data_IF_506117657880
#
_entry.id   IF_506117657880
#
_cell.length_a   1.000
_cell.length_b   1.000
_cell.length_c   1.000
_cell.angle_alpha   90.00
_cell.angle_beta   90.00
_cell.angle_gamma   90.00
#
_symmetry.space_group_name_H-M   'P 1'
#
loop_
_entity.id
_entity.type
_entity.pdbx_description
1 polymer ?
#
# COMPACT_ATOMS: atom_id res chain seq x y z
N UNK A 1 10.75 -12.67 8.28
CA UNK A 1 9.06 -12.37 7.90
C UNK A 1 8.75 -11.56 7.39
N UNK A 2 7.78 -11.91 6.71
CA UNK A 2 6.81 -11.12 5.55
C UNK A 2 5.28 -10.87 6.31
N UNK A 3 5.13 -9.62 5.92
CA UNK A 3 3.96 -9.39 6.71
C UNK A 3 3.00 -8.91 5.54
N UNK A 4 1.68 -9.15 5.43
CA UNK A 4 0.79 -8.85 4.12
C UNK A 4 -0.38 -8.05 4.80
N UNK A 5 -0.69 -7.26 4.58
CA UNK A 5 -1.15 -6.05 4.88
C UNK A 5 -2.35 -5.71 3.27
N UNK A 6 -3.73 -5.85 3.67
CA UNK A 6 -4.53 -6.01 2.18
C UNK A 6 -5.78 -5.38 2.58
N UNK A 7 -6.61 -4.87 2.09
CA UNK A 7 -8.05 -3.93 2.08
C UNK A 7 -8.31 -3.09 1.39
N UNK A 8 -9.23 -2.71 1.09
CA UNK A 8 -9.57 -1.65 0.44
C UNK A 8 -9.34 0.16 0.08
N UNK A 9 -9.33 0.88 -0.43
CA UNK A 9 -8.50 2.29 -0.91
C UNK A 9 -9.20 3.24 0.78
N UNK A 10 -8.25 3.68 1.24
CA UNK A 10 -8.29 4.26 2.31
C UNK A 10 -8.73 3.76 3.52
N UNK A 11 -8.56 2.49 3.50
CA UNK A 11 -8.55 1.63 4.84
C UNK A 11 -7.62 1.90 5.99
N UNK A 12 -6.01 2.70 5.49
CA UNK A 12 -5.21 2.94 6.64
C UNK A 12 -3.91 2.47 5.95
N UNK A 13 -3.92 1.39 5.08
CA UNK A 13 -2.59 -0.07 5.11
C UNK A 13 -1.25 0.68 4.92
N UNK A 14 -1.03 1.56 4.67
CA UNK A 14 -0.03 2.11 4.29
C UNK A 14 0.89 2.82 5.18
N UNK A 15 0.04 3.80 5.96
CA UNK A 15 0.30 4.14 7.47
C UNK A 15 0.85 3.40 8.68
N UNK A 16 -0.53 2.32 8.40
CA UNK A 16 -0.33 1.49 9.68
C UNK A 16 1.12 0.45 8.97
N UNK A 17 1.16 -0.22 7.82
CA UNK A 17 1.77 -0.89 7.71
C UNK A 17 3.70 -0.12 7.75
N UNK A 18 3.83 1.62 7.17
CA UNK A 18 4.80 1.69 7.58
C UNK A 18 5.83 1.93 8.85
N UNK A 19 4.38 1.98 9.78
CA UNK A 19 4.46 2.61 11.60
C UNK A 19 4.77 0.68 11.81
N UNK A 20 4.03 -0.45 11.38
CA UNK A 20 4.37 -1.95 12.13
C UNK A 20 6.50 -2.56 11.35
N UNK A 21 6.30 -1.66 9.84
CA UNK A 21 7.98 -1.91 9.65
C UNK A 21 8.25 -1.53 10.54
N UNK A 22 8.77 0.05 10.95
CA UNK A 22 9.28 0.75 11.51
C UNK A 22 9.17 -0.03 12.50
N UNK A 23 8.79 -0.70 13.65
CA UNK A 23 8.68 -1.32 14.32
C UNK A 23 9.39 -2.24 14.68
N UNK A 24 9.06 -3.37 13.69
CA UNK A 24 10.18 -4.48 13.39
C UNK A 24 11.16 -4.76 12.77
N UNK A 25 11.92 -3.16 12.33
CA UNK A 25 12.91 -2.61 11.64
C UNK A 25 13.02 -3.54 10.42
N UNK A 26 11.96 -3.86 9.52
CA UNK A 26 11.05 -4.72 8.22
C UNK A 26 11.36 -3.14 7.27
N UNK A 27 12.05 -3.33 5.98
CA UNK A 27 11.47 -2.60 4.71
C UNK A 27 9.86 -2.60 4.65
N UNK A 28 9.40 -0.99 4.43
CA UNK A 28 7.53 -1.47 3.75
C UNK A 28 7.48 -1.36 2.31
N UNK A 29 6.71 -2.18 2.01
CA UNK A 29 6.40 -1.61 0.68
C UNK A 29 5.03 -1.43 0.09
N UNK A 30 4.64 -0.10 -0.23
CA UNK A 30 3.51 -0.12 -0.63
C UNK A 30 3.38 -0.18 -2.26
N UNK A 31 2.89 -1.94 -2.51
CA UNK A 31 2.60 -2.21 -4.14
C UNK A 31 1.72 -1.18 -4.67
N UNK A 32 0.82 -0.17 -4.49
CA UNK A 32 -0.11 0.47 -5.17
C UNK A 32 0.76 1.49 -5.69
N UNK A 33 2.36 1.67 -5.40
CA UNK A 33 3.03 2.74 -5.67
C UNK A 33 3.69 1.85 -7.14
N UNK A 34 3.67 0.76 -7.77
CA UNK A 34 3.76 0.07 -8.16
C UNK A 34 2.78 0.20 -9.67
N UNK A 35 1.49 -0.02 -9.62
CA UNK A 35 0.85 0.25 -9.99
C UNK A 35 0.73 2.22 -10.85
N UNK A 36 0.88 2.55 -9.67
CA UNK A 36 0.96 4.06 -9.90
C UNK A 36 1.85 4.51 -11.25
N UNK A 37 3.11 3.50 -10.85
CA UNK A 37 4.52 3.83 -12.03
C UNK A 37 4.21 3.52 -13.37
N UNK A 38 3.46 2.26 -13.03
CA UNK A 38 2.81 2.04 -14.64
C UNK A 38 1.92 2.71 -15.25
N UNK A 39 0.96 3.21 -14.40
CA UNK A 39 -0.30 4.30 -15.10
C UNK A 39 0.64 5.16 -15.19
N UNK A 40 1.72 5.96 -14.75
CA UNK A 40 2.12 6.88 -14.98
C UNK A 40 3.21 7.11 -16.18
N UNK A 41 3.70 5.77 -16.53
CA UNK A 41 4.44 5.90 -17.95
C UNK A 41 3.20 5.70 -19.13
N UNK A 42 2.27 5.05 -18.99
CA UNK A 42 0.92 4.81 -19.60
C UNK A 42 0.66 6.03 -20.20
N UNK A 43 0.66 7.12 -19.51
CA UNK A 43 0.11 8.46 -19.87
C UNK A 43 1.37 9.42 -20.38
N UNK A 44 2.27 8.84 -19.70
CA UNK A 44 3.46 9.63 -20.68
C UNK A 44 4.21 9.49 -22.26
N UNK A 45 3.85 8.45 -22.54
CA UNK A 45 3.89 7.50 -23.24
C UNK A 45 2.24 7.32 -24.51
N UNK A 46 1.45 7.87 -24.13
CA UNK A 46 0.08 7.89 -24.17
C UNK A 46 -0.14 6.79 -25.00
N UNK A 47 0.14 5.87 -24.05
CA UNK A 47 -0.86 4.22 -24.11
C UNK A 47 -1.99 4.45 -23.33
N UNK A 48 -2.99 3.95 -24.54
CA UNK A 48 -5.11 4.23 -23.68
C UNK A 48 -4.72 3.09 -22.49
N UNK A 49 -5.45 3.51 -21.63
CA UNK A 49 -5.19 2.67 -20.08
C UNK A 49 -6.89 1.29 -20.27
N UNK A 50 -7.34 1.23 -21.62
CA UNK A 50 -8.37 0.25 -22.11
C UNK A 50 -7.46 -0.54 -23.16
N UNK A 51 -6.11 -0.44 -23.39
CA UNK A 51 -5.13 -1.28 -24.85
C UNK A 51 -4.65 -2.38 -23.75
N UNK A 52 -5.25 -3.48 -23.15
CA UNK A 52 -4.22 -4.50 -22.56
C UNK A 52 -3.35 -4.95 -23.08
N UNK A 53 -2.73 -4.87 -24.38
CA UNK A 53 -1.67 -5.68 -24.76
C UNK A 53 0.07 -4.52 -24.60
N UNK A 54 -0.60 -3.58 -25.15
CA UNK A 54 0.10 -2.28 -25.01
C UNK A 54 0.47 -2.15 -23.35
N UNK A 55 -0.38 -2.22 -22.56
CA UNK A 55 -0.07 -2.20 -20.94
C UNK A 55 0.61 -3.61 -20.87
N UNK A 56 0.43 -4.20 -21.39
CA UNK A 56 1.25 -5.82 -20.60
C UNK A 56 2.61 -5.72 -21.21
N UNK A 57 3.00 -5.10 -22.27
CA UNK A 57 4.17 -4.89 -23.14
C UNK A 57 4.62 -3.65 -21.92
N UNK A 58 3.98 -2.68 -21.84
CA UNK A 58 4.84 -1.12 -20.55
C UNK A 58 5.42 -2.29 -19.55
N UNK A 59 4.08 -3.06 -18.76
CA UNK A 59 4.40 -3.59 -17.64
C UNK A 59 5.71 -4.26 -17.22
N UNK A 60 5.98 -5.26 -18.75
CA UNK A 60 7.02 -5.65 -18.92
C UNK A 60 8.58 -4.96 -18.88
N UNK A 61 8.45 -3.93 -19.71
CA UNK A 61 9.39 -2.82 -19.32
C UNK A 61 9.47 -2.02 -18.39
N UNK A 62 9.00 -2.18 -17.46
CA UNK A 62 8.88 -1.23 -16.45
C UNK A 62 9.37 -1.95 -15.06
N UNK A 63 10.65 -1.18 -14.48
CA UNK A 63 11.32 -1.54 -13.28
C UNK A 63 10.79 -0.64 -12.45
N UNK A 64 10.55 -1.13 -11.17
CA UNK A 64 10.36 -0.26 -10.33
C UNK A 64 11.04 0.00 -8.89
N UNK A 65 11.52 0.23 -8.75
CA UNK A 65 12.23 0.67 -7.10
C UNK A 65 11.95 1.61 -6.07
N UNK A 66 12.00 0.88 -4.91
CA UNK A 66 10.90 1.38 -3.35
C UNK A 66 12.03 1.67 -2.75
N UNK A 67 12.80 2.88 -1.98
CA UNK A 67 13.39 2.95 -1.17
C UNK A 67 12.78 3.89 0.02
N UNK A 68 12.32 3.43 0.80
CA UNK A 68 11.70 4.42 1.80
C UNK A 68 10.19 5.16 1.37
N UNK A 69 10.52 6.30 0.49
CA UNK A 69 9.60 7.27 -0.46
C UNK A 69 9.74 7.29 -1.27
N UNK A 70 11.08 7.28 -1.63
CA UNK A 70 11.67 7.62 -2.86
C UNK A 70 11.29 6.30 -4.18
N UNK A 71 10.87 6.57 -4.90
CA UNK A 71 10.20 5.50 -6.08
C UNK A 71 10.97 5.72 -7.42
N UNK A 72 11.85 4.93 -7.67
CA UNK A 72 12.75 4.96 -9.29
C UNK A 72 11.89 3.82 -9.98
N UNK A 73 11.16 4.50 -11.53
CA UNK A 73 11.30 3.63 -12.59
C UNK A 73 12.03 3.68 -13.66
N UNK A 74 12.64 2.70 -14.30
CA UNK A 74 13.76 2.69 -14.79
C UNK A 74 14.85 3.74 -14.98
N UNK A 75 15.03 3.44 -13.30
CA UNK A 75 16.40 4.36 -13.06
C UNK A 75 16.13 6.07 -12.91
N UNK A 76 14.54 6.36 -13.01
CA UNK A 76 14.36 7.50 -13.43
C UNK A 76 13.63 7.83 -12.00
N UNK A 77 13.58 8.91 -11.28
CA UNK A 77 12.71 9.94 -10.19
C UNK A 77 11.81 10.28 -10.48
N UNK A 78 10.21 9.13 -9.96
CA UNK A 78 8.67 9.30 -10.18
C UNK A 78 8.28 9.18 -8.61
N UNK A 79 9.18 9.91 -8.12
CA UNK A 79 8.78 9.75 -6.30
C UNK A 79 7.62 11.15 -6.24
N UNK A 80 7.59 12.25 -6.51
CA UNK A 80 6.49 13.06 -6.74
C UNK A 80 5.43 13.26 -7.60
N UNK A 81 5.50 12.31 -9.07
CA UNK A 81 4.48 11.43 -9.64
C UNK A 81 3.69 10.63 -9.28
N UNK A 82 3.91 9.62 -8.51
CA UNK A 82 3.31 8.45 -8.13
C UNK A 82 2.38 8.74 -6.83
N UNK A 83 2.77 10.00 -6.38
CA UNK A 83 2.05 10.48 -4.96
C UNK A 83 0.94 11.75 -5.74
N UNK A 84 0.73 12.15 -6.99
CA UNK A 84 -0.50 12.48 -7.37
C UNK A 84 -1.87 12.28 -7.16
N UNK A 85 -3.01 12.98 -6.98
CA UNK A 85 -4.18 12.38 -7.15
C UNK A 85 -4.74 11.48 -8.57
N UNK A 86 -4.38 11.99 -9.77
CA UNK A 86 -4.65 11.74 -10.82
C UNK A 86 -4.05 10.02 -11.25
N UNK A 87 -3.16 9.79 -10.37
CA UNK A 87 -2.36 8.73 -10.88
C UNK A 87 -3.31 7.19 -10.18
N UNK A 88 -3.71 7.18 -8.94
CA UNK A 88 -4.92 6.70 -8.45
C UNK A 88 -6.01 5.92 -9.51
N UNK A 89 -6.73 6.91 -10.15
CA UNK A 89 -7.17 6.00 -11.13
C UNK A 89 -6.78 5.15 -12.37
N UNK A 90 -5.55 5.84 -12.87
CA UNK A 90 -5.04 5.26 -13.75
C UNK A 90 -4.42 3.74 -13.25
N UNK A 91 -3.44 4.02 -11.79
CA UNK A 91 -3.52 2.73 -11.45
C UNK A 91 -4.47 1.67 -11.03
N UNK A 92 -5.58 1.58 -10.81
CA UNK A 92 -6.45 0.88 -10.76
C UNK A 92 -7.27 0.50 -12.05
N UNK A 93 -7.24 1.52 -12.60
CA UNK A 93 -7.55 0.60 -14.76
C UNK A 93 -6.57 -0.46 -14.70
N UNK A 94 -5.02 -0.43 -14.61
CA UNK A 94 -4.34 -1.00 -15.32
C UNK A 94 -3.60 -2.06 -14.30
N UNK A 95 -4.38 -1.76 -12.97
CA UNK A 95 -4.25 -2.95 -12.12
C UNK A 95 -5.32 -4.21 -12.90
N UNK A 96 -6.44 -3.81 -13.82
CA UNK A 96 -7.16 -4.78 -13.82
C UNK A 96 -6.59 -5.84 -15.03
N UNK A 97 -5.41 -5.31 -15.95
CA UNK A 97 -4.88 -6.46 -16.96
C UNK A 97 -3.90 -7.10 -16.02
N UNK A 98 -4.71 -8.54 -16.75
CA UNK A 98 -3.77 -9.60 -16.07
C UNK A 98 -2.10 -9.23 -16.50
N UNK A 99 -1.84 -9.15 -17.62
CA UNK A 99 -0.60 -9.08 -18.21
C UNK A 99 0.64 -8.14 -16.99
N UNK A 100 0.06 -6.79 -16.73
CA UNK A 100 0.37 -5.89 -15.88
C UNK A 100 0.26 -6.44 -14.37
N UNK A 101 -0.41 -7.29 -14.07
CA UNK A 101 -0.81 -8.09 -12.51
C UNK A 101 0.44 -8.75 -12.62
N UNK A 102 0.98 -9.82 -13.78
CA UNK A 102 1.97 -11.03 -13.77
C UNK A 102 2.93 -10.16 -13.94
N UNK A 103 3.38 -9.53 -14.23
CA UNK A 103 4.79 -8.16 -14.45
C UNK A 103 4.85 -7.41 -13.19
N UNK A 104 4.17 -6.86 -12.22
CA UNK A 104 4.25 -6.41 -10.91
C UNK A 104 4.19 -7.66 -9.69
N UNK A 105 3.47 -8.70 -9.74
CA UNK A 105 3.96 -9.75 -8.79
C UNK A 105 4.88 -10.37 -8.87
N UNK A 106 5.94 -10.49 -9.72
CA UNK A 106 6.93 -11.14 -9.77
C UNK A 106 7.88 -9.95 -8.94
N UNK A 107 8.24 -8.80 -9.63
CA UNK A 107 8.77 -7.44 -8.75
C UNK A 107 8.61 -7.72 -7.38
N UNK A 108 7.22 -7.60 -7.01
CA UNK A 108 6.97 -7.25 -5.43
C UNK A 108 7.78 -8.56 -4.53
N UNK A 109 7.40 -10.09 -5.17
CA UNK A 109 7.78 -11.21 -4.71
C UNK A 109 9.73 -10.91 -4.54
N UNK A 110 9.93 -10.08 -5.58
CA UNK A 110 11.98 -10.00 -5.23
C UNK A 110 11.72 -8.60 -4.33
N UNK A 111 10.70 -7.92 -3.93
CA UNK A 111 11.18 -7.09 -3.39
C UNK A 111 10.88 -7.94 -1.59
N UNK A 112 10.23 -8.50 -1.32
CA UNK A 112 10.28 -9.25 -0.35
C UNK A 112 10.89 -10.40 0.05
N UNK A 113 12.17 -10.65 -0.75
CA UNK A 113 13.43 -11.05 -0.51
C UNK A 113 14.03 -10.24 1.36
N UNK A 114 14.17 -11.53 2.28
CA UNK A 114 14.75 -11.21 3.11
C UNK A 114 13.98 -10.46 4.39
N UNK A 115 12.45 -10.63 3.91
CA UNK A 115 11.42 -10.13 4.92
C UNK A 115 10.89 -8.20 4.17
N UNK A 116 9.66 -8.09 4.83
CA UNK A 116 8.90 -6.95 4.21
C UNK A 116 7.79 -7.09 5.24
N UNK A 117 7.28 -5.72 5.17
CA UNK A 117 5.67 -5.63 5.25
C UNK A 117 5.01 -4.65 3.82
N UNK A 118 4.14 -5.47 3.25
CA UNK A 118 3.76 -5.20 2.23
C UNK A 118 2.53 -4.54 2.29
N UNK A 119 1.75 -3.58 1.52
CA UNK A 119 0.81 -2.98 1.66
C UNK A 119 0.10 -3.20 0.18
N UNK A 120 -1.27 -3.95 0.18
CA UNK A 120 -1.94 -3.97 -0.94
C UNK A 120 -3.31 -4.01 -1.10
N UNK A 121 -3.48 -5.06 -2.18
CA UNK A 121 -5.05 -5.52 -2.51
C UNK A 121 -5.01 -7.00 -2.22
N UNK A 122 -4.20 -7.95 -2.57
CA UNK A 122 -3.93 -9.01 -2.79
C UNK A 122 -2.41 -9.79 -2.74
N UNK A 123 -2.10 -9.31 -1.73
CA UNK A 123 -0.44 -9.33 -1.19
C UNK A 123 -0.91 -11.02 -0.15
N UNK A 124 -1.44 -11.35 0.69
CA UNK A 124 -1.62 -12.20 1.51
C UNK A 124 -2.27 -13.33 0.55
N UNK A 125 -2.93 -12.76 -0.47
CA UNK A 125 -3.84 -13.92 -1.12
C UNK A 125 -2.98 -14.77 -2.51
N UNK A 126 -2.30 -13.48 -3.37
CA UNK A 126 -1.46 -13.78 -4.03
C UNK A 126 0.04 -13.61 -4.65
N UNK A 127 0.31 -12.13 -3.89
CA UNK A 127 2.30 -12.39 -3.57
C UNK A 127 2.62 -13.27 -3.09
N UNK A 128 2.29 -13.31 -1.71
CA UNK A 128 2.56 -14.05 -0.60
C UNK A 128 1.62 -14.86 -0.15
N UNK A 129 1.17 -15.99 -0.63
CA UNK A 129 0.27 -16.74 -0.17
C UNK A 129 0.46 -17.81 1.01
N UNK A 130 1.83 -17.46 1.40
CA UNK A 130 2.67 -18.55 3.03
C UNK A 130 3.11 -17.00 3.41
N UNK A 131 2.57 -15.65 3.55
CA UNK A 131 3.38 -14.73 4.50
C UNK A 131 3.06 -15.72 6.19
N UNK A 132 4.13 -14.89 6.33
CA UNK A 132 4.03 -15.34 8.05
C UNK A 132 2.75 -14.35 8.90
N UNK A 133 1.97 -13.45 8.62
CA UNK A 133 1.30 -13.01 8.67
C UNK A 133 0.62 -11.80 7.69
N UNK A 134 -0.92 -12.27 8.15
CA UNK A 134 -1.68 -11.54 6.89
C UNK A 134 -3.13 -10.74 7.55
N UNK A 135 -2.92 -9.60 7.57
CA UNK A 135 -4.03 -8.75 8.12
C UNK A 135 -4.55 -7.92 6.59
N UNK A 136 -5.98 -7.84 6.91
CA UNK A 136 -6.93 -7.38 6.30
C UNK A 136 -7.40 -5.97 7.12
N UNK A 137 -7.38 -4.76 6.50
CA UNK A 137 -7.40 -4.21 7.07
C UNK A 137 -9.17 -3.16 6.76
N UNK A 138 -9.97 -3.49 6.99
CA UNK A 138 -11.50 -2.30 6.69
C UNK A 138 -11.79 -1.29 7.26
N UNK A 139 -12.43 -0.61 6.73
CA UNK A 139 -13.26 0.35 7.41
C UNK A 139 -14.40 0.94 6.49
N UNK A 140 -15.86 1.28 6.89
CA UNK A 140 -16.76 1.79 6.04
C UNK A 140 -16.46 3.02 4.98
N UNK A 141 -17.28 2.56 4.25
CA UNK A 141 -17.31 3.64 2.88
C UNK A 141 -16.87 5.50 3.42
N UNK A 142 -17.67 5.96 4.36
CA UNK A 142 -18.24 6.71 4.77
C UNK A 142 -16.55 7.16 5.72
N UNK A 143 -16.22 6.63 6.74
CA UNK A 143 -14.79 6.95 7.40
C UNK A 143 -14.03 6.61 6.29
N UNK A 144 -13.88 5.88 5.40
CA UNK A 144 -12.67 5.99 4.06
C UNK A 144 -12.56 7.22 3.36
N UNK A 145 -13.85 7.54 2.87
CA UNK A 145 -13.72 9.40 2.08
C UNK A 145 -13.79 9.84 3.05
N UNK A 146 -13.80 10.22 4.62
CA UNK A 146 -13.64 11.50 5.42
C UNK A 146 -12.04 11.55 5.62
N UNK A 147 -11.66 10.21 5.69
CA UNK A 147 -9.61 9.69 5.91
C UNK A 147 -9.09 10.33 4.09
N UNK A 148 -10.25 10.46 3.02
CA UNK A 148 -9.95 11.17 1.75
C UNK A 148 -9.92 12.44 2.09
N UNK A 149 -10.92 12.85 2.28
CA UNK A 149 -11.35 14.24 2.28
C UNK A 149 -10.11 15.35 3.62
N UNK A 150 -9.68 14.59 4.51
CA UNK A 150 -9.01 15.40 5.67
C UNK A 150 -7.83 15.07 4.56
N UNK A 151 -6.86 14.07 3.87
CA UNK A 151 -5.45 13.84 2.78
C UNK A 151 -5.80 15.18 2.04
N UNK A 152 -7.09 15.29 1.08
CA UNK A 152 -6.87 16.08 -0.09
C UNK A 152 -7.22 17.80 0.75
N UNK A 153 -8.01 17.91 1.88
CA UNK A 153 -7.35 19.25 2.65
C UNK A 153 -6.37 19.60 2.98
N UNK A 154 -5.71 18.96 3.63
CA UNK A 154 -3.76 19.15 3.82
C UNK A 154 -3.44 19.49 2.62
N UNK A 155 -3.91 19.18 1.24
CA UNK A 155 -2.96 19.91 0.20
C UNK A 155 -3.65 21.12 -0.43
N UNK A 156 -4.18 21.86 0.31
CA UNK A 156 -5.01 22.45 0.25
C UNK A 156 -5.87 22.81 -0.97
N UNK A 157 -6.68 22.08 -0.96
CA UNK A 157 -7.79 21.59 -2.05
C UNK A 157 -8.86 21.56 -1.32
N UNK A 158 -10.01 21.79 -1.70
CA UNK A 158 -11.62 21.70 -1.21
C UNK A 158 -11.99 20.11 -1.51
N UNK A 159 -12.21 18.93 -0.55
CA UNK A 159 -12.75 17.95 -1.13
C UNK A 159 -14.62 18.09 -1.12
N UNK A 160 -14.80 16.97 -1.65
CA UNK A 160 -16.20 17.25 -2.12
C UNK A 160 -16.39 15.55 -1.44
N UNK A 161 -17.22 15.17 -0.26
CA UNK A 161 -17.18 14.01 0.54
C UNK A 161 -18.36 12.97 -0.18
N UNK A 162 -19.27 13.41 -0.86
CA UNK A 162 -20.18 12.87 -1.63
C UNK A 162 -19.21 12.01 -2.68
N UNK A 163 -18.82 13.01 -3.76
CA UNK A 163 -18.15 12.17 -4.42
C UNK A 163 -16.93 11.35 -4.04
N UNK A 164 -16.15 11.31 -3.08
CA UNK A 164 -15.60 10.92 -2.93
C UNK A 164 -15.96 9.31 -2.12
N UNK A 165 -16.87 9.38 -1.69
CA UNK A 165 -17.70 7.84 -1.15
C UNK A 165 -18.13 7.08 -2.47
N UNK A 166 -18.46 7.84 -3.56
CA UNK A 166 -18.56 7.13 -5.04
C UNK A 166 -17.28 6.64 -5.29
N UNK A 167 -16.54 6.92 -5.15
CA UNK A 167 -15.31 6.96 -5.97
C UNK A 167 -14.56 5.52 -5.41
N UNK A 168 -14.59 6.09 -4.19
CA UNK A 168 -14.30 4.93 -3.02
C UNK A 168 -14.79 3.50 -3.20
N UNK A 169 -16.04 3.70 -2.86
CA UNK A 169 -17.00 2.61 -3.79
C UNK A 169 -17.13 1.60 -5.34
N UNK A 170 -16.90 2.76 -6.25
CA UNK A 170 -16.45 2.04 -7.18
C UNK A 170 -15.58 1.50 -7.46
N UNK A 171 -14.24 2.23 -6.59
CA UNK A 171 -12.83 1.50 -7.16
C UNK A 171 -13.03 0.17 -6.15
N UNK A 172 -13.31 0.25 -5.21
CA UNK A 172 -13.77 -0.91 -4.53
C UNK A 172 -14.58 -2.23 -5.15
N UNK A 173 -15.30 -1.63 -5.86
CA UNK A 173 -16.20 -2.71 -7.03
C UNK A 173 -15.45 -3.32 -8.30
N UNK A 174 -14.53 -2.30 -8.31
CA UNK A 174 -13.69 -2.52 -9.69
C UNK A 174 -12.70 -3.51 -9.12
N UNK A 175 -11.50 -3.84 -7.78
CA UNK A 175 -10.45 -4.21 -7.27
C UNK A 175 -11.40 -5.90 -6.83
N UNK A 176 -12.44 -5.54 -6.45
CA UNK A 176 -13.14 -6.74 -5.78
C UNK A 176 -13.72 -7.87 -7.23
N UNK A 177 -13.73 -6.87 -8.24
CA UNK A 177 -14.48 -7.40 -9.33
C UNK A 177 -13.91 -8.05 -10.45
N UNK A 178 -12.22 -8.27 -10.57
CA UNK A 178 -10.93 -8.26 -10.76
C UNK A 178 -11.23 -9.81 -11.37
N UNK A 179 -10.88 -10.54 -12.79
CA UNK A 179 -11.13 -11.93 -13.13
C UNK A 179 -9.82 -12.30 -11.98
N UNK A 180 -8.82 -11.85 -11.93
CA UNK A 180 -7.65 -12.10 -11.56
C UNK A 180 -7.27 -11.34 -10.22
N UNK A 181 -6.60 -12.00 -9.44
CA UNK A 181 -6.21 -11.62 -8.22
C UNK A 181 -7.30 -10.63 -7.16
N UNK A 182 -8.80 -11.03 -7.64
CA UNK A 182 -9.42 -10.15 -6.92
C UNK A 182 -9.31 -9.92 -5.85
N UNK A 183 -9.55 -8.66 -4.76
CA UNK A 183 -9.34 -8.19 -3.54
C UNK A 183 -10.64 -8.59 -2.75
N UNK A 184 -9.97 -9.63 -1.42
CA UNK A 184 -10.62 -10.52 -0.64
C UNK A 184 -9.76 -10.57 0.51
N UNK A 185 -10.06 -10.61 1.23
CA UNK A 185 -9.40 -11.16 2.59
C UNK A 185 -8.90 -12.43 2.09
N UNK A 186 -7.52 -12.92 2.85
CA UNK A 186 -7.14 -14.48 2.55
C UNK A 186 -7.86 -15.27 3.60
N UNK A 187 -8.42 -16.52 3.43
CA UNK A 187 -8.76 -17.20 4.48
C UNK A 187 -8.72 -17.14 5.67
N UNK A 188 -6.67 -16.96 5.81
CA UNK A 188 -6.17 -17.06 7.42
C UNK A 188 -5.61 -15.51 7.97
N UNK A 189 -6.42 -14.79 6.94
CA UNK A 189 -5.98 -13.35 7.48
C UNK A 189 -6.74 -12.69 8.53
N UNK A 190 -6.34 -12.12 9.46
CA UNK A 190 -6.65 -11.13 10.71
C UNK A 190 -7.35 -10.29 10.09
N UNK A 191 -8.74 -10.00 9.93
CA UNK A 191 -9.71 -8.90 9.70
C UNK A 191 -9.90 -7.64 11.04
N UNK A 192 -8.90 -6.91 10.67
CA UNK A 192 -8.88 -5.60 11.21
C UNK A 192 -9.89 -4.48 11.01
N UNK A 193 -11.59 -4.24 11.49
CA UNK A 193 -12.01 -2.85 11.23
C UNK A 193 -11.42 -1.54 11.87
N UNK A 194 -11.14 -0.64 10.92
CA UNK A 194 -10.53 0.41 12.14
C UNK A 194 -11.46 1.90 12.00
N UNK A 195 -12.99 1.33 11.87
CA UNK A 195 -13.94 2.63 11.89
C UNK A 195 -13.67 3.29 13.46
N UNK A 196 -13.48 4.33 13.76
CA UNK A 196 -13.40 4.98 14.91
C UNK A 196 -12.27 4.69 15.63
N UNK A 197 -11.20 4.43 14.95
CA UNK A 197 -9.84 3.80 15.69
C UNK A 197 -9.01 5.10 15.02
N UNK A 198 -7.62 5.38 16.00
CA UNK A 198 -6.65 6.10 15.44
C UNK A 198 -5.47 5.42 14.58
N UNK A 199 -4.46 5.83 14.63
CA UNK A 199 -3.18 5.05 13.88
C UNK A 199 -2.57 4.57 14.52
N UNK A 200 -2.32 5.15 15.85
CA UNK A 200 -1.56 4.52 17.28
C UNK A 200 -2.28 3.01 17.72
N UNK A 201 -3.65 3.45 17.86
CA UNK A 201 -4.50 2.16 18.20
C UNK A 201 -4.44 1.15 17.20
N UNK A 202 -4.70 1.54 16.10
CA UNK A 202 -4.44 0.04 14.45
C UNK A 202 -3.18 -0.86 14.61
N UNK A 203 -1.61 0.43 15.01
CA UNK A 203 -1.34 -0.18 14.77
C UNK A 203 -0.44 -1.01 16.33
N UNK A 204 -0.88 -0.96 16.91
CA UNK A 204 -0.51 -1.23 18.74
C UNK A 204 -1.45 -3.01 18.05
N UNK A 205 -2.86 -3.05 17.68
CA UNK A 205 -3.36 -4.24 17.09
C UNK A 205 -2.44 -5.13 16.66
N UNK A 206 -2.07 -4.47 15.80
CA UNK A 206 -1.31 -5.79 14.60
C UNK A 206 -0.17 -6.05 15.16
N UNK A 207 0.41 -5.04 16.00
CA UNK A 207 1.79 -5.73 16.96
C UNK A 207 1.47 -6.62 17.79
N UNK A 208 0.65 -6.60 18.29
CA UNK A 208 0.03 -6.96 19.30
C UNK A 208 -0.12 -8.78 19.03
N UNK A 209 -0.97 -8.71 18.04
CA UNK A 209 -1.67 -9.83 16.84
C UNK A 209 -0.10 -10.67 16.92
N UNK A 210 0.78 -10.24 15.93
CA UNK A 210 2.27 -10.75 15.74
C UNK A 210 2.77 -11.13 17.08
N UNK A 211 3.07 -10.55 18.07
CA UNK A 211 3.72 -10.97 19.29
C UNK A 211 2.70 -11.81 19.87
N UNK A 212 2.07 -12.30 20.30
CA UNK A 212 0.73 -13.51 20.87
C UNK A 212 1.25 -14.60 20.03
N UNK A 213 1.62 -14.59 19.05
CA UNK A 213 1.77 -15.98 17.76
C UNK A 213 2.80 -16.83 18.61
N UNK A 214 3.62 -16.18 19.27
CA UNK A 214 5.03 -16.44 19.40
C UNK A 214 6.03 -17.22 18.52
N UNK A 215 6.01 -16.44 17.30
CA UNK A 215 6.85 -15.93 16.21
C UNK A 215 8.02 -15.64 17.01
N UNK A 216 9.24 -16.06 17.05
CA UNK A 216 10.55 -15.52 17.51
C UNK A 216 10.73 -14.21 16.97
N UNK A 217 11.21 -13.04 18.10
CA UNK A 217 10.97 -11.88 17.91
C UNK A 217 12.07 -11.51 16.95
N UNK A 218 11.27 -10.68 15.98
CA UNK A 218 12.18 -9.61 15.48
C UNK A 218 13.04 -8.20 16.52
N UNK A 219 14.39 -8.51 16.23
CA UNK A 219 14.80 -7.49 17.57
C UNK A 219 14.54 -6.39 17.36
N UNK A 220 13.27 -5.96 17.93
CA UNK A 220 12.98 -4.58 18.41
C UNK A 220 14.57 -3.46 18.87
N UNK A 221 14.56 -2.69 17.62
CA UNK A 221 15.43 -1.69 17.81
C UNK A 221 14.76 -0.40 18.58
N UNK A 222 15.13 -0.34 19.68
CA UNK A 222 14.57 0.72 20.92
C UNK A 222 12.95 0.91 21.12
N UNK A 223 12.58 0.80 22.35
CA UNK A 223 11.10 1.03 22.74
C UNK A 223 10.17 2.22 21.85
N UNK A 224 9.13 1.93 21.38
CA UNK A 224 8.34 2.44 21.00
C UNK A 224 7.40 3.55 22.17
N UNK A 225 7.89 4.13 22.17
CA UNK A 225 6.71 5.82 22.91
C UNK A 225 5.68 6.18 22.44
N UNK A 226 4.91 5.52 22.80
CA UNK A 226 3.38 5.97 22.14
C UNK A 226 3.12 7.10 22.74
N UNK A 227 3.81 8.29 23.54
CA UNK A 227 3.85 9.29 23.65
C UNK A 227 4.61 10.61 22.93
N UNK A 228 5.31 9.94 21.95
CA UNK A 228 5.60 10.37 20.51
C UNK A 228 6.61 11.85 20.66
N UNK A 229 7.53 11.82 21.76
CA UNK A 229 8.54 12.98 21.20
C UNK A 229 9.65 12.37 20.43
N UNK A 230 9.92 13.39 19.17
CA UNK A 230 11.44 13.48 18.58
C UNK A 230 12.54 13.62 19.55
N UNK A 231 13.27 12.41 19.19
CA UNK A 231 14.63 12.68 20.04
C UNK A 231 15.45 14.21 19.52
N UNK A 232 16.21 14.90 20.87
CA UNK A 232 16.70 15.93 19.97
C UNK A 232 17.19 15.93 19.27
N UNK A 233 17.83 16.52 18.15
CA UNK A 233 19.12 16.62 17.28
C UNK A 233 19.98 17.31 18.02
N UNK A 234 21.18 16.45 17.88
CA UNK A 234 22.50 16.46 18.46
C UNK A 234 23.13 17.71 17.38
N UNK A 235 23.21 19.24 18.37
CA UNK A 235 23.92 20.17 17.11
C UNK A 235 25.18 19.55 16.66
N UNK A 236 25.83 19.66 16.21
CA UNK A 236 26.83 19.42 15.94
C UNK A 236 27.51 21.10 16.10
N UNK A 237 28.87 20.41 17.28
CA UNK A 237 29.55 21.82 17.42
C UNK A 237 30.72 21.60 17.01
N UNK A 238 31.18 21.48 16.27
CA UNK A 238 33.13 21.77 16.30
C UNK A 238 33.29 21.57 14.44
#
# INVERSE_FOLDING_TARGET
MIIAIDGPAGSGKSAVGRRVAEALGLPFVDSGLMYRAVGSRALEESVALDDSDALTRLAGETTVQIKGVSVLVNGRDYTNKVYSPELSEAASQVGQVPGVRLAMVAQQRALGRGGVVMAGRDIGTVVFPDADFKFYLTASSEERARRRAVQIANRGQRPDPEKLRVEVEERDRRDAGRPVAPMRPADDAIVLETDGLDLPQVVSEVLRRINDSGVSEPRVLGGFDPEGGLPPQEGDDG
#
